data_IF_903471147966
#
_entry.id   IF_903471147966
#
_cell.length_a   1.000
_cell.length_b   1.000
_cell.length_c   1.000
_cell.angle_alpha   90.00
_cell.angle_beta   90.00
_cell.angle_gamma   90.00
#
_symmetry.space_group_name_H-M   'P 1'
#
loop_
_entity.id
_entity.type
_entity.pdbx_description
1 polymer ?
#
# COMPACT_ATOMS: atom_id res chain seq x y z
N UNK A 1 14.18 -37.96 -1.52
CA UNK A 1 14.65 -37.01 -0.60
C UNK A 1 13.75 -35.44 -0.87
N UNK A 2 12.57 -35.44 -0.43
CA UNK A 2 12.12 -33.89 -0.52
C UNK A 2 13.06 -33.31 -0.14
N UNK A 3 13.66 -31.90 -0.77
CA UNK A 3 14.26 -30.86 0.00
C UNK A 3 13.67 -29.79 -0.23
N UNK A 4 12.27 -29.74 -0.38
CA UNK A 4 11.31 -29.05 -0.85
C UNK A 4 10.64 -28.01 1.25
N UNK A 5 10.85 -28.75 2.17
CA UNK A 5 10.21 -28.72 3.33
C UNK A 5 10.78 -27.66 4.59
N UNK A 6 12.02 -27.63 4.28
CA UNK A 6 13.27 -27.07 5.32
C UNK A 6 14.36 -25.76 4.67
N UNK A 7 13.73 -24.91 4.43
CA UNK A 7 14.30 -24.28 3.67
C UNK A 7 14.19 -23.15 5.09
N UNK A 8 15.75 -22.92 5.82
CA UNK A 8 15.87 -21.48 6.52
C UNK A 8 16.51 -20.45 5.86
N UNK A 9 15.93 -19.45 5.58
CA UNK A 9 17.16 -18.30 4.90
C UNK A 9 18.55 -17.99 5.74
N UNK A 10 19.29 -17.61 4.96
CA UNK A 10 20.37 -17.08 5.71
C UNK A 10 20.33 -15.98 6.51
N UNK A 11 20.48 -15.81 7.86
CA UNK A 11 20.72 -14.57 8.64
C UNK A 11 19.71 -14.70 9.73
N UNK A 12 18.74 -15.41 9.90
CA UNK A 12 18.05 -16.35 10.74
C UNK A 12 18.13 -17.01 11.72
N UNK A 13 19.57 -17.58 11.87
CA UNK A 13 19.86 -18.66 12.40
C UNK A 13 20.83 -18.25 12.76
N UNK A 14 20.75 -18.25 15.00
CA UNK A 14 21.98 -18.37 15.52
C UNK A 14 23.71 -18.85 14.92
N UNK A 15 24.68 -18.03 15.77
CA UNK A 15 25.65 -18.75 15.26
C UNK A 15 25.51 -20.26 15.84
N UNK A 16 25.17 -20.52 16.71
CA UNK A 16 25.01 -21.84 17.09
C UNK A 16 24.22 -22.90 16.20
N UNK A 17 23.56 -22.21 15.83
CA UNK A 17 22.00 -23.20 14.99
C UNK A 17 22.75 -23.32 13.54
N UNK A 18 23.73 -21.41 13.29
CA UNK A 18 24.64 -22.46 12.05
C UNK A 18 25.24 -23.66 11.61
N UNK A 19 25.77 -23.57 12.88
CA UNK A 19 26.98 -23.94 13.60
C UNK A 19 26.57 -25.85 13.20
N UNK A 20 25.30 -26.03 13.72
CA UNK A 20 24.87 -27.65 13.61
C UNK A 20 24.01 -27.67 12.29
N UNK A 21 23.88 -26.77 11.41
CA UNK A 21 22.98 -27.08 9.89
C UNK A 21 24.47 -27.42 9.51
N UNK A 22 25.59 -26.96 9.26
CA UNK A 22 26.95 -26.89 8.73
C UNK A 22 27.36 -28.61 9.11
N UNK A 23 27.25 -28.55 10.74
CA UNK A 23 28.04 -30.15 11.19
C UNK A 23 27.19 -31.13 10.42
N UNK A 24 25.88 -31.26 10.33
CA UNK A 24 24.67 -32.02 9.65
C UNK A 24 24.90 -32.09 8.13
N UNK A 25 25.31 -31.25 7.58
CA UNK A 25 25.47 -31.47 6.20
C UNK A 25 26.78 -31.88 5.75
N UNK A 26 27.80 -31.71 6.79
CA UNK A 26 29.49 -31.83 6.24
C UNK A 26 29.63 -33.23 7.07
N UNK A 27 29.42 -33.94 7.97
CA UNK A 27 29.07 -35.47 8.35
C UNK A 27 28.04 -35.90 8.48
N UNK A 28 27.58 -36.65 7.44
CA UNK A 28 26.46 -37.16 6.84
C UNK A 28 26.57 -38.54 7.97
N UNK A 29 27.81 -38.72 7.26
CA UNK A 29 28.33 -40.25 8.77
C UNK A 29 29.67 -40.03 9.53
N UNK A 30 29.77 -39.44 10.13
CA UNK A 30 30.72 -39.58 11.31
C UNK A 30 30.27 -39.88 12.31
N UNK A 31 30.88 -41.61 12.63
CA UNK A 31 30.85 -41.97 13.57
C UNK A 31 30.15 -41.05 14.74
N UNK A 32 28.56 -40.91 15.34
CA UNK A 32 27.80 -41.14 16.33
C UNK A 32 27.30 -42.56 16.72
N UNK A 33 27.29 -42.51 18.27
CA UNK A 33 26.86 -44.29 18.68
C UNK A 33 25.49 -44.28 18.19
N UNK A 34 25.20 -45.59 17.51
CA UNK A 34 23.76 -46.02 17.66
C UNK A 34 22.47 -45.37 18.03
N UNK A 35 21.63 -44.63 17.40
CA UNK A 35 20.48 -44.47 18.05
C UNK A 35 20.34 -42.75 18.18
N UNK A 36 21.49 -41.43 18.65
CA UNK A 36 20.80 -40.32 18.86
C UNK A 36 21.48 -39.59 17.16
N UNK A 37 19.84 -39.28 16.42
CA UNK A 37 19.80 -38.56 15.24
C UNK A 37 19.64 -37.35 16.20
N UNK A 38 20.27 -36.35 16.25
CA UNK A 38 19.75 -34.69 16.97
C UNK A 38 18.71 -34.94 15.80
N UNK A 39 17.46 -35.30 16.19
CA UNK A 39 16.48 -34.25 14.76
C UNK A 39 16.93 -32.88 15.14
N UNK A 40 16.98 -32.01 13.57
CA UNK A 40 17.41 -30.45 13.58
C UNK A 40 15.37 -30.33 13.57
N UNK A 41 15.49 -29.94 15.30
CA UNK A 41 14.37 -29.62 15.87
C UNK A 41 13.93 -27.86 16.01
N UNK A 42 14.35 -27.49 14.94
CA UNK A 42 13.41 -26.53 14.68
C UNK A 42 12.40 -26.01 15.19
N UNK A 43 12.01 -25.00 16.13
CA UNK A 43 11.12 -24.88 16.79
C UNK A 43 10.00 -24.28 15.55
N UNK A 44 9.44 -25.33 14.99
CA UNK A 44 8.42 -25.00 13.81
C UNK A 44 7.16 -25.18 14.23
N UNK A 45 6.69 -25.16 15.70
CA UNK A 45 5.83 -24.26 16.13
C UNK A 45 5.35 -22.95 16.12
N UNK A 46 4.71 -23.02 15.11
CA UNK A 46 3.93 -21.59 15.02
C UNK A 46 4.66 -19.92 14.26
N UNK A 47 5.94 -20.01 13.66
CA UNK A 47 5.89 -18.66 13.03
C UNK A 47 5.49 -19.01 11.79
N UNK A 48 4.34 -18.84 12.04
CA UNK A 48 3.50 -17.51 11.26
C UNK A 48 4.08 -16.44 10.46
N UNK A 49 4.28 -16.83 9.42
CA UNK A 49 5.14 -15.05 8.52
C UNK A 49 3.99 -14.13 8.91
N UNK A 50 4.03 -13.13 10.01
CA UNK A 50 2.92 -12.25 10.25
C UNK A 50 3.54 -11.33 8.88
N UNK A 51 2.09 -11.12 8.15
CA UNK A 51 2.10 -10.17 7.13
C UNK A 51 1.34 -8.54 7.32
N UNK A 52 0.81 -9.07 8.95
CA UNK A 52 0.27 -7.88 9.62
C UNK A 52 0.81 -7.59 10.77
N UNK A 53 1.48 -6.13 11.25
CA UNK A 53 2.00 -5.88 12.67
C UNK A 53 1.46 -4.29 13.05
N UNK A 54 0.69 -4.56 14.37
CA UNK A 54 1.08 -3.12 14.72
C UNK A 54 2.46 -3.16 15.58
N UNK A 55 3.27 -1.74 15.03
CA UNK A 55 3.94 -1.32 15.63
C UNK A 55 3.55 -0.12 16.65
N UNK A 56 3.78 -0.22 17.85
CA UNK A 56 3.68 1.27 18.85
C UNK A 56 4.84 1.57 19.93
N UNK A 57 5.03 2.88 19.89
CA UNK A 57 5.74 3.28 20.57
C UNK A 57 5.38 4.52 21.60
N UNK A 58 5.90 4.41 22.94
CA UNK A 58 5.56 5.52 24.13
C UNK A 58 6.60 6.18 24.50
N UNK A 59 6.18 7.60 24.35
CA UNK A 59 7.59 8.43 24.43
C UNK A 59 7.06 9.06 25.72
N UNK A 60 8.13 8.83 26.96
CA UNK A 60 7.63 9.73 28.23
C UNK A 60 8.50 10.85 28.63
N UNK A 61 8.23 11.60 28.87
CA UNK A 61 9.07 12.79 29.25
C UNK A 61 8.90 13.73 27.87
N UNK A 62 7.94 13.62 27.24
CA UNK A 62 7.90 14.40 25.91
C UNK A 62 7.63 15.88 25.60
N UNK A 63 7.77 16.63 26.49
CA UNK A 63 8.10 17.69 26.97
C UNK A 63 9.59 18.20 26.89
N UNK A 64 10.51 17.55 27.81
CA UNK A 64 11.85 17.02 27.26
C UNK A 64 12.36 17.34 25.88
N UNK A 65 12.10 16.25 25.09
CA UNK A 65 11.79 16.12 23.61
C UNK A 65 11.44 16.89 22.66
N UNK A 66 10.19 17.53 23.28
CA UNK A 66 9.75 18.70 22.08
C UNK A 66 10.21 19.93 21.85
N UNK A 67 10.90 20.60 23.06
CA UNK A 67 11.23 22.37 22.78
C UNK A 67 12.21 22.60 21.69
N UNK A 68 13.47 22.32 21.87
CA UNK A 68 14.69 22.80 21.25
C UNK A 68 15.26 21.89 20.09
N UNK A 69 15.55 20.76 20.02
CA UNK A 69 16.18 19.61 19.64
C UNK A 69 15.32 19.69 18.44
N UNK A 70 15.99 19.78 16.96
CA UNK A 70 15.85 19.77 15.59
C UNK A 70 16.60 18.66 16.06
N UNK A 71 16.45 18.06 14.12
CA UNK A 71 17.27 16.39 14.36
C UNK A 71 17.10 15.72 15.42
N UNK A 72 17.10 15.66 16.56
CA UNK A 72 16.54 14.19 17.22
C UNK A 72 15.56 13.53 16.92
N UNK A 73 15.56 11.95 16.42
CA UNK A 73 15.34 11.06 16.36
C UNK A 73 14.68 9.91 17.63
N UNK A 74 13.58 9.56 17.73
CA UNK A 74 13.75 8.42 18.89
C UNK A 74 13.14 7.86 17.95
N UNK A 75 13.40 6.43 18.42
CA UNK A 75 12.69 4.78 17.77
C UNK A 75 12.18 3.92 18.73
N UNK A 76 11.43 2.94 17.86
CA UNK A 76 10.60 2.08 18.67
C UNK A 76 11.33 0.46 19.02
N UNK A 77 10.71 -0.30 19.35
CA UNK A 77 11.60 -1.89 19.74
C UNK A 77 11.49 -1.81 18.02
N UNK A 78 12.04 -2.97 17.95
CA UNK A 78 11.96 -3.39 16.04
C UNK A 78 11.08 -4.43 16.20
N UNK A 79 10.11 -4.30 15.26
CA UNK A 79 8.97 -5.86 15.11
C UNK A 79 9.06 -6.32 13.43
N UNK A 80 9.52 -7.48 13.51
CA UNK A 80 9.56 -8.12 12.30
C UNK A 80 8.37 -8.33 11.72
N UNK A 81 8.47 -8.45 9.87
CA UNK A 81 7.25 -8.74 9.11
C UNK A 81 7.86 -9.39 8.36
N UNK A 82 7.16 -10.02 7.77
CA UNK A 82 7.78 -11.27 6.65
C UNK A 82 9.18 -11.35 6.91
N UNK A 83 10.05 -11.12 8.18
CA UNK A 83 11.34 -11.14 8.26
C UNK A 83 12.49 -10.04 8.07
N UNK A 84 11.36 -9.04 7.72
CA UNK A 84 12.01 -7.56 7.64
C UNK A 84 11.77 -6.95 8.74
N UNK A 85 12.88 -6.05 9.23
CA UNK A 85 12.91 -5.30 10.57
C UNK A 85 11.65 -3.85 10.30
N UNK A 86 10.98 -3.65 11.29
CA UNK A 86 10.59 -2.52 10.94
C UNK A 86 10.72 -1.93 12.74
N UNK A 87 10.72 -0.52 12.46
CA UNK A 87 10.47 0.01 13.64
C UNK A 87 10.01 1.76 13.33
N UNK A 88 9.33 2.13 14.70
CA UNK A 88 8.62 3.94 14.67
C UNK A 88 10.24 4.63 14.51
N UNK A 89 10.34 5.56 13.61
CA UNK A 89 10.96 6.72 13.76
C UNK A 89 10.64 8.33 14.19
N UNK A 90 10.47 9.20 15.32
CA UNK A 90 9.83 10.15 15.28
C UNK A 90 11.31 10.94 15.67
N UNK A 91 10.66 12.33 15.11
CA UNK A 91 11.22 13.06 14.99
C UNK A 91 10.55 14.90 15.39
N UNK A 92 11.26 16.02 15.45
CA UNK A 92 10.22 17.35 15.70
C UNK A 92 11.21 18.08 14.36
N UNK A 93 10.13 18.37 13.94
CA UNK A 93 10.56 19.18 12.58
C UNK A 93 9.83 20.82 12.43
N UNK A 94 10.73 21.28 11.44
CA UNK A 94 9.85 22.89 11.54
C UNK A 94 8.95 22.63 10.10
N UNK A 95 7.79 22.90 10.51
CA UNK A 95 6.79 23.03 9.22
C UNK A 95 7.27 23.59 8.32
N UNK A 96 7.08 22.75 6.95
CA UNK A 96 6.98 23.35 5.86
C UNK A 96 6.86 24.35 5.69
N UNK A 97 7.10 25.21 4.39
CA UNK A 97 5.92 26.45 4.18
C UNK A 97 5.37 27.80 4.68
N UNK A 98 5.83 27.60 6.61
CA UNK A 98 5.61 28.51 6.80
C UNK A 98 6.14 29.18 7.17
N UNK A 99 5.93 30.54 7.54
CA UNK A 99 6.46 31.69 7.67
C UNK A 99 7.24 32.25 9.35
N UNK A 100 6.43 31.10 10.07
CA UNK A 100 6.78 31.27 11.37
C UNK A 100 7.48 29.39 11.94
N UNK A 101 8.79 29.72 12.54
CA UNK A 101 8.94 28.26 13.02
C UNK A 101 8.21 27.67 13.85
N UNK A 102 7.18 27.63 12.97
CA UNK A 102 5.58 26.81 13.85
C UNK A 102 6.99 24.61 13.44
N UNK A 103 6.35 24.35 14.91
CA UNK A 103 6.94 22.80 14.91
C UNK A 103 6.05 21.75 14.65
N UNK A 104 6.39 21.05 14.58
CA UNK A 104 5.34 19.86 13.75
C UNK A 104 6.55 18.61 14.28
N UNK A 105 5.80 17.46 14.47
CA UNK A 105 6.02 16.11 14.94
C UNK A 105 6.12 15.38 12.97
N UNK A 106 7.56 14.60 12.95
CA UNK A 106 7.34 14.25 12.20
C UNK A 106 7.54 12.51 12.29
N UNK A 107 6.85 11.66 11.27
CA UNK A 107 6.16 10.49 11.95
C UNK A 107 6.29 9.35 10.73
N UNK A 108 7.50 8.44 11.16
CA UNK A 108 7.87 7.76 9.90
C UNK A 108 8.33 6.12 10.00
N UNK A 109 7.97 5.29 9.66
CA UNK A 109 8.00 3.90 9.90
C UNK A 109 9.60 3.66 8.76
N UNK A 110 10.60 3.41 9.30
CA UNK A 110 11.87 2.26 9.23
C UNK A 110 11.69 1.29 9.06
N UNK A 111 12.42 0.70 8.08
CA UNK A 111 12.86 -0.83 7.77
C UNK A 111 14.44 -0.76 8.17
N UNK A 112 14.95 -1.53 9.10
CA UNK A 112 16.48 -1.38 9.62
C UNK A 112 16.84 -2.47 9.16
N UNK A 113 16.77 -3.01 7.87
CA UNK A 113 17.85 -4.64 7.16
C UNK A 113 18.70 -4.09 6.50
N UNK A 114 19.54 -4.90 6.73
CA UNK A 114 20.89 -4.66 6.63
C UNK A 114 21.13 -4.18 5.10
N UNK A 115 22.60 -3.12 5.05
CA UNK A 115 22.38 -2.23 4.05
C UNK A 115 22.97 -2.85 3.03
N UNK A 116 23.86 -4.14 3.22
CA UNK A 116 24.21 -5.43 2.19
C UNK A 116 23.52 -5.68 1.81
N UNK A 117 22.20 -5.93 2.15
CA UNK A 117 21.21 -6.77 1.52
C UNK A 117 20.43 -6.28 0.64
N UNK A 118 19.88 -6.38 -0.42
CA UNK A 118 19.46 -5.70 -1.54
C UNK A 118 17.91 -6.29 -1.49
N UNK A 119 17.32 -5.38 -0.28
CA UNK A 119 15.73 -5.53 -0.11
C UNK A 119 15.14 -4.57 -0.56
N UNK A 120 13.66 -5.17 -1.24
CA UNK A 120 12.52 -3.81 -1.01
C UNK A 120 11.41 -4.81 -0.92
N UNK A 121 10.28 -4.01 0.15
CA UNK A 121 9.35 -4.16 0.72
C UNK A 121 8.14 -3.34 0.26
N UNK A 122 7.22 -3.74 -0.35
CA UNK A 122 5.90 -2.81 -0.54
C UNK A 122 5.14 -3.05 0.43
N UNK A 123 4.50 -2.42 1.24
CA UNK A 123 3.83 -2.48 2.52
C UNK A 123 2.34 -1.53 2.28
N UNK A 124 1.68 -1.81 3.03
CA UNK A 124 0.04 -0.19 3.57
C UNK A 124 0.69 0.24 4.96
N UNK A 125 0.49 1.44 5.06
CA UNK A 125 1.07 1.80 6.56
C UNK A 125 -0.05 2.92 7.46
N UNK A 126 -0.83 2.14 8.28
CA UNK A 126 -1.93 3.77 8.92
C UNK A 126 -0.69 3.90 10.09
N UNK A 127 -0.76 5.31 10.27
CA UNK A 127 0.12 5.98 11.22
C UNK A 127 -1.02 6.53 12.09
N UNK A 128 -1.43 6.23 13.48
CA UNK A 128 -2.07 6.91 14.31
C UNK A 128 -1.20 7.57 15.70
N UNK A 129 -1.64 8.46 16.60
CA UNK A 129 -1.73 9.25 17.59
C UNK A 129 -2.36 8.49 18.26
N UNK A 130 -2.50 7.68 19.46
CA UNK A 130 -3.43 6.53 19.91
C UNK A 130 -3.74 7.74 21.72
N UNK A 131 -4.76 8.29 21.62
CA UNK A 131 -5.56 9.46 22.58
C UNK A 131 -5.67 8.01 23.39
N UNK A 132 -5.08 8.89 24.95
CA UNK A 132 -5.23 8.20 26.38
C UNK A 132 -6.94 8.48 26.79
N UNK A 133 -7.58 9.03 26.63
CA UNK A 133 -8.62 9.40 26.65
C UNK A 133 -10.03 8.82 26.52
N UNK A 134 -9.88 8.95 24.66
CA UNK A 134 -10.88 7.77 23.92
C UNK A 134 -10.52 7.49 22.62
N UNK A 135 -10.74 6.30 22.19
CA UNK A 135 -10.21 6.32 21.31
C UNK A 135 -10.78 6.71 19.50
N UNK A 136 -11.82 7.07 19.97
CA UNK A 136 -12.79 8.26 19.48
C UNK A 136 -11.89 9.53 18.67
N UNK A 137 -10.96 9.57 19.79
CA UNK A 137 -10.25 11.18 19.54
C UNK A 137 -8.96 10.86 19.16
N UNK A 138 -8.50 9.72 18.71
CA UNK A 138 -7.18 9.46 17.37
C UNK A 138 -7.31 9.83 16.43
N UNK A 139 -5.52 10.96 16.31
CA UNK A 139 -5.65 11.32 14.83
C UNK A 139 -5.04 10.75 14.24
N UNK A 140 -5.51 9.66 12.86
CA UNK A 140 -4.89 9.05 11.88
C UNK A 140 -4.90 9.80 10.74
N UNK A 141 -3.16 9.25 9.70
CA UNK A 141 -2.77 9.31 8.63
C UNK A 141 -2.92 8.19 8.07
N UNK A 142 -3.66 7.85 6.95
CA UNK A 142 -3.40 7.14 6.53
C UNK A 142 -2.50 6.95 4.99
N UNK A 143 -1.89 5.63 4.97
CA UNK A 143 -0.93 5.33 3.28
C UNK A 143 -1.43 4.08 3.02
N UNK A 144 -2.05 4.24 1.87
CA UNK A 144 -2.73 2.95 1.08
C UNK A 144 -1.34 1.88 0.50
N UNK A 145 -0.20 2.51 0.04
CA UNK A 145 1.11 1.82 -0.29
C UNK A 145 1.94 2.79 -0.11
N UNK A 146 3.56 2.00 0.96
CA UNK A 146 4.40 2.44 1.49
C UNK A 146 5.71 1.49 0.46
N UNK A 147 6.55 2.00 0.00
CA UNK A 147 8.02 1.16 -0.35
C UNK A 147 8.51 1.76 -0.18
N UNK A 148 9.54 0.75 0.63
CA UNK A 148 10.95 0.73 1.58
C UNK A 148 11.94 0.14 0.56
N UNK A 149 13.16 0.59 0.01
CA UNK A 149 13.88 -0.16 -0.43
C UNK A 149 15.60 -0.08 -0.16
N UNK A 150 16.43 -1.11 -0.07
CA UNK A 150 17.50 -0.43 -0.10
C UNK A 150 18.27 -1.27 -1.11
N UNK A 151 19.13 0.47 -2.04
CA UNK A 151 19.57 0.19 -3.17
C UNK A 151 20.68 0.88 -3.17
N UNK A 152 22.27 0.87 -3.56
CA UNK A 152 23.47 1.22 -3.55
C UNK A 152 23.75 1.81 -4.95
N UNK A 153 23.65 1.56 -5.94
CA UNK A 153 24.06 1.70 -7.13
C UNK A 153 23.53 3.40 -7.71
N UNK A 154 22.86 4.32 -7.23
CA UNK A 154 23.04 5.19 -7.59
C UNK A 154 22.90 6.33 -6.77
N UNK A 155 22.99 6.76 -5.36
CA UNK A 155 22.65 7.53 -4.51
C UNK A 155 21.15 7.63 -4.09
N UNK A 156 20.70 6.63 -3.21
CA UNK A 156 19.50 6.77 -1.87
C UNK A 156 18.79 5.79 -1.02
N UNK A 157 19.35 5.64 0.13
CA UNK A 157 18.30 4.54 0.84
C UNK A 157 17.23 5.39 0.94
N UNK A 158 16.74 5.27 1.05
CA UNK A 158 15.17 5.19 1.72
C UNK A 158 14.59 3.58 2.37
N UNK A 159 15.28 3.91 3.92
CA UNK A 159 14.79 2.76 4.42
C UNK A 159 13.61 3.12 5.50
N UNK A 160 13.32 4.56 5.05
CA UNK A 160 12.08 5.32 5.49
C UNK A 160 11.23 5.69 5.17
N UNK A 161 9.83 6.02 5.45
CA UNK A 161 8.63 6.48 4.74
C UNK A 161 7.87 7.35 5.94
N UNK A 162 7.02 8.47 5.52
CA UNK A 162 6.42 9.05 7.14
C UNK A 162 6.20 10.25 6.57
N UNK A 163 5.88 11.15 7.52
CA UNK A 163 5.14 12.71 7.22
C UNK A 163 6.16 13.65 7.94
N UNK A 164 7.06 14.30 7.16
CA UNK A 164 7.36 15.41 7.75
C UNK A 164 6.56 16.53 8.84
N UNK A 165 5.30 16.53 8.38
CA UNK A 165 4.78 17.59 9.20
C UNK A 165 3.18 16.72 9.73
N UNK A 166 3.29 15.25 10.42
CA UNK A 166 2.45 14.72 10.36
C UNK A 166 1.05 15.47 11.22
N UNK A 167 1.62 16.14 12.40
CA UNK A 167 0.63 17.43 13.04
C UNK A 167 1.43 18.15 13.64
N UNK A 168 0.72 19.26 13.78
CA UNK A 168 1.46 20.41 14.19
C UNK A 168 1.51 20.31 15.73
N UNK A 169 2.81 20.88 16.41
CA UNK A 169 2.74 21.28 17.79
C UNK A 169 2.12 21.56 18.56
N UNK A 170 1.39 23.01 18.59
CA UNK A 170 -0.26 23.42 18.40
C UNK A 170 -1.27 22.54 19.08
N UNK A 171 -1.68 21.22 17.83
CA UNK A 171 -2.61 20.96 17.50
C UNK A 171 -2.14 19.22 18.37
N UNK A 172 -0.83 18.68 18.88
CA UNK A 172 -0.80 18.24 19.46
C UNK A 172 -0.75 18.45 21.16
N UNK A 173 -1.06 19.29 21.07
CA UNK A 173 -0.83 19.70 22.51
C UNK A 173 -2.21 20.87 23.39
N UNK A 174 -3.15 20.36 22.28
CA UNK A 174 -4.21 20.74 22.63
C UNK A 174 -4.77 19.98 23.55
N UNK A 175 -5.35 20.50 25.30
CA UNK A 175 -5.95 19.14 25.96
C UNK A 175 -7.31 18.91 25.19
N UNK A 176 -8.36 19.73 24.38
CA UNK A 176 -9.70 19.14 23.77
C UNK A 176 -8.94 17.86 22.77
N UNK A 177 -8.09 18.01 22.46
CA UNK A 177 -7.89 17.00 21.29
C UNK A 177 -7.28 16.02 22.02
N UNK A 178 -6.83 15.91 23.16
CA UNK A 178 -6.60 14.58 23.97
C UNK A 178 -5.86 13.64 23.79
N UNK A 179 -4.79 14.19 22.51
CA UNK A 179 -3.77 13.60 22.19
C UNK A 179 -2.62 13.29 23.15
N UNK A 180 -2.08 14.25 23.95
CA UNK A 180 -1.05 13.97 24.62
C UNK A 180 -1.76 14.05 26.00
N UNK A 181 -1.07 13.03 26.43
CA UNK A 181 -1.57 13.47 28.60
C UNK A 181 -0.44 14.13 29.26
N UNK A 182 -0.84 15.50 29.57
CA UNK A 182 -0.11 16.52 29.96
C UNK A 182 0.03 15.70 31.17
N UNK A 183 -0.44 14.81 32.13
CA UNK A 183 -0.39 14.76 33.72
C UNK A 183 0.72 13.94 34.17
N UNK A 184 0.88 13.31 32.94
CA UNK A 184 2.26 11.86 33.03
C UNK A 184 3.32 12.37 32.14
N UNK A 185 2.65 13.44 31.46
CA UNK A 185 4.00 13.77 29.95
C UNK A 185 4.64 12.64 28.84
N UNK A 186 2.92 11.98 28.50
CA UNK A 186 3.23 11.28 27.83
C UNK A 186 2.48 10.94 26.38
N UNK A 187 3.13 10.29 24.90
CA UNK A 187 2.63 10.42 24.22
C UNK A 187 2.95 8.87 23.46
N UNK A 188 1.57 8.23 23.16
CA UNK A 188 1.11 7.00 22.52
C UNK A 188 1.13 7.28 20.95
N UNK A 189 2.16 6.33 20.15
CA UNK A 189 1.53 6.52 19.11
C UNK A 189 1.64 5.04 18.25
N UNK A 190 0.96 4.79 17.14
CA UNK A 190 1.29 3.32 16.52
C UNK A 190 1.01 3.66 14.77
N UNK A 191 1.73 2.06 14.01
CA UNK A 191 1.75 2.12 12.93
C UNK A 191 1.02 0.75 13.07
N UNK A 192 -0.15 0.45 12.00
CA UNK A 192 -0.61 -0.61 11.38
C UNK A 192 -0.01 -0.60 10.01
N UNK A 193 0.87 -2.22 10.10
CA UNK A 193 1.74 -2.57 8.84
C UNK A 193 0.85 -3.75 8.28
N UNK A 194 0.68 -3.47 7.03
CA UNK A 194 0.64 -4.67 6.29
C UNK A 194 1.51 -5.21 4.73
N UNK A 195 1.91 -5.70 5.38
CA UNK A 195 3.10 -6.56 4.03
C UNK A 195 2.21 -7.44 3.35
N UNK A 196 1.62 -7.29 1.82
CA UNK A 196 0.65 -8.46 1.08
C UNK A 196 1.81 -10.09 1.17
N UNK A 197 1.07 -10.83 2.06
CA UNK A 197 1.35 -12.38 1.97
C UNK A 197 2.07 -12.91 0.07
N UNK A 198 1.40 -12.35 -0.74
CA UNK A 198 2.48 -12.73 -2.18
C UNK A 198 3.50 -12.04 -2.70
N UNK A 199 4.44 -12.23 -2.65
CA UNK A 199 5.24 -12.05 -3.77
C UNK A 199 6.39 -13.30 -4.07
N UNK A 200 5.46 -14.05 -4.20
CA UNK A 200 5.82 -15.06 -5.41
C UNK A 200 4.85 -15.03 -6.57
N UNK A 201 5.90 -15.20 -7.78
CA UNK A 201 5.12 -15.37 -8.61
C UNK A 201 5.15 -14.55 -9.70
N UNK A 202 4.20 -13.60 -9.72
CA UNK A 202 3.14 -12.30 -9.97
C UNK A 202 4.27 -11.62 -10.84
N UNK A 203 5.56 -11.13 -10.94
CA UNK A 203 5.87 -10.20 -11.28
C UNK A 203 6.44 -10.98 -12.71
N UNK A 204 6.44 -12.01 -13.23
CA UNK A 204 6.56 -12.34 -14.35
C UNK A 204 5.16 -12.45 -15.06
N UNK A 205 4.38 -13.29 -14.40
CA UNK A 205 2.76 -13.35 -15.05
C UNK A 205 3.14 -12.34 -16.09
N UNK A 206 2.39 -12.65 -17.34
CA UNK A 206 1.74 -11.78 -18.17
C UNK A 206 0.09 -11.68 -18.18
N UNK A 207 -0.18 -12.05 -17.30
CA UNK A 207 -2.06 -11.75 -16.61
C UNK A 207 -2.07 -11.73 -15.10
N UNK A 208 -3.09 -11.40 -15.49
CA UNK A 208 -4.19 -11.00 -14.00
C UNK A 208 -5.38 -10.52 -14.00
N UNK A 209 -6.21 -10.36 -12.75
CA UNK A 209 -7.55 -10.25 -12.61
C UNK A 209 -7.37 -8.42 -11.57
N UNK A 210 -7.89 -7.69 -11.39
CA UNK A 210 -8.16 -6.63 -10.12
C UNK A 210 -9.48 -6.31 -10.18
N UNK A 211 -9.84 -6.20 -9.51
CA UNK A 211 -11.32 -5.90 -8.49
C UNK A 211 -11.48 -4.94 -7.92
N UNK A 212 -12.77 -4.04 -8.16
CA UNK A 212 -12.88 -2.97 -7.63
C UNK A 212 -14.49 -2.90 -7.02
N UNK A 213 -14.75 -2.23 -5.75
CA UNK A 213 -15.88 -1.72 -5.24
C UNK A 213 -16.42 -0.55 -5.07
N UNK A 214 -17.48 0.09 -6.06
CA UNK A 214 -17.58 1.39 -5.82
C UNK A 214 -18.73 1.41 -4.35
N UNK A 215 -18.32 1.66 -3.34
CA UNK A 215 -19.96 2.19 -2.42
C UNK A 215 -20.05 3.48 -2.57
N UNK A 216 -21.46 3.63 -1.80
CA UNK A 216 -22.33 5.09 -2.33
C UNK A 216 -22.49 5.37 -3.96
N UNK A 217 -22.38 4.65 -4.39
CA UNK A 217 -22.76 4.81 -6.10
C UNK A 217 -23.73 6.12 -6.83
N UNK A 218 -24.31 5.89 -5.50
CA UNK A 218 -25.62 6.77 -6.11
C UNK A 218 -25.03 8.61 -5.23
N UNK A 219 -24.71 8.67 -4.91
CA UNK A 219 -23.37 9.70 -4.31
C UNK A 219 -22.24 9.81 -5.45
N UNK A 220 -21.59 9.00 -5.79
CA UNK A 220 -20.65 9.12 -6.89
C UNK A 220 -21.38 9.55 -8.17
N UNK A 221 -22.58 8.85 -8.64
CA UNK A 221 -23.47 9.45 -10.24
C UNK A 221 -23.62 10.77 -9.64
N UNK A 222 -23.31 11.54 -8.37
CA UNK A 222 -24.03 12.92 -8.13
C UNK A 222 -22.98 13.58 -8.79
N UNK A 223 -21.79 13.45 -8.08
CA UNK A 223 -20.52 14.32 -8.80
C UNK A 223 -19.89 14.89 -9.67
N UNK A 224 -19.11 15.86 -9.81
CA UNK A 224 -18.52 16.63 -11.04
C UNK A 224 -18.34 16.12 -11.80
N UNK A 225 -18.32 15.91 -13.39
CA UNK A 225 -17.52 15.32 -14.63
C UNK A 225 -16.26 15.70 -14.18
N UNK A 226 -15.57 14.37 -14.26
CA UNK A 226 -13.97 13.75 -14.55
C UNK A 226 -13.72 13.43 -13.05
N UNK A 227 -14.59 13.73 -12.12
CA UNK A 227 -14.23 12.82 -10.83
C UNK A 227 -13.97 11.48 -11.04
N UNK A 228 -13.49 11.22 -10.46
CA UNK A 228 -12.86 9.45 -10.64
C UNK A 228 -11.74 8.82 -9.15
N UNK A 229 -12.24 7.66 -9.42
CA UNK A 229 -11.90 6.92 -7.79
C UNK A 229 -10.69 5.37 -8.62
N UNK A 230 -9.94 5.07 -7.68
CA UNK A 230 -9.13 3.97 -7.99
C UNK A 230 -9.91 2.78 -7.36
N UNK A 231 -9.16 1.95 -7.50
CA UNK A 231 -9.29 0.39 -6.90
C UNK A 231 -8.07 0.66 -5.69
N UNK A 232 -8.63 0.23 -4.44
CA UNK A 232 -7.44 0.04 -3.44
C UNK A 232 -6.72 -0.65 -3.37
N UNK A 233 -6.79 -1.81 -4.15
CA UNK A 233 -5.81 -2.91 -4.84
C UNK A 233 -4.91 -2.48 -5.96
N UNK A 234 -3.91 -2.98 -5.82
CA UNK A 234 -2.64 -3.07 -6.81
C UNK A 234 -2.47 -3.84 -7.46
N UNK A 235 -2.28 -4.33 -8.45
CA UNK A 235 -1.55 -5.36 -9.09
C UNK A 235 -0.16 -5.55 -9.81
N UNK A 236 0.77 -5.83 -9.66
CA UNK A 236 1.87 -6.14 -9.86
C UNK A 236 2.08 -6.82 -11.07
N UNK A 237 1.93 -6.60 -12.37
CA UNK A 237 2.64 -7.68 -13.53
C UNK A 237 3.47 -6.77 -14.61
N UNK A 238 4.54 -7.69 -14.75
CA UNK A 238 5.72 -7.29 -15.33
C UNK A 238 6.51 -5.94 -15.05
N UNK A 239 6.68 -6.30 -13.32
CA UNK A 239 6.65 -5.05 -12.65
C UNK A 239 6.44 -3.89 -12.78
N UNK A 240 5.16 -3.57 -13.15
CA UNK A 240 4.62 -2.42 -13.25
C UNK A 240 2.97 -2.34 -12.19
N UNK A 241 3.03 -1.37 -11.76
CA UNK A 241 1.88 -1.10 -10.86
C UNK A 241 0.38 -1.00 -11.44
N UNK A 242 -0.39 -1.75 -12.00
CA UNK A 242 -1.93 -1.57 -12.23
C UNK A 242 -2.92 -1.72 -11.55
N UNK A 243 -4.24 -0.77 -11.76
CA UNK A 243 -5.04 -0.07 -11.02
C UNK A 243 -6.16 -0.18 -11.83
N UNK A 244 -7.78 -0.05 -11.08
CA UNK A 244 -9.28 0.14 -11.93
C UNK A 244 -9.08 1.46 -11.79
N UNK A 245 -9.47 2.74 -12.66
CA UNK A 245 -9.99 3.70 -12.65
C UNK A 245 -11.51 3.82 -13.13
N UNK A 246 -12.24 4.73 -12.15
CA UNK A 246 -13.41 4.51 -12.39
C UNK A 246 -13.59 6.32 -12.69
N UNK A 247 -14.39 6.52 -13.83
CA UNK A 247 -14.34 7.57 -13.53
C UNK A 247 -16.07 8.92 -14.09
N UNK A 248 -16.51 9.42 -13.99
CA UNK A 248 -17.70 9.86 -14.45
C UNK A 248 -17.40 10.90 -15.56
N UNK A 249 -18.12 10.85 -16.88
CA UNK A 249 -18.14 11.30 -18.38
C UNK A 249 -18.98 11.90 -18.18
N UNK A 250 -19.47 13.15 -19.52
CA UNK A 250 -20.03 13.51 -19.81
C UNK A 250 -20.16 13.33 -21.54
N UNK A 251 -21.52 12.76 -22.34
CA UNK A 251 -21.32 12.37 -24.08
C UNK A 251 -22.05 13.69 -24.48
N UNK A 252 -21.55 14.89 -25.06
CA UNK A 252 -22.05 15.75 -25.50
C UNK A 252 -23.29 15.50 -26.87
N UNK A 253 -24.24 15.50 -26.97
CA UNK A 253 -24.94 15.31 -28.14
C UNK A 253 -26.51 14.54 -27.79
N UNK A 254 -26.27 13.72 -26.44
CA UNK A 254 -27.70 13.12 -25.76
C UNK A 254 -28.52 13.71 -25.53
N UNK A 255 -29.83 13.91 -26.25
CA UNK A 255 -30.96 14.50 -25.44
C UNK A 255 -31.61 13.58 -24.96
N UNK A 256 -32.32 13.33 -23.79
CA UNK A 256 -33.34 12.59 -23.18
C UNK A 256 -34.89 12.89 -23.91
N UNK A 257 -35.78 12.53 -23.39
CA UNK A 257 -37.22 12.95 -24.52
C UNK A 257 -37.87 14.27 -23.15
N UNK A 258 -36.81 14.89 -21.95
CA UNK A 258 -37.42 15.80 -21.19
C UNK A 258 -36.34 16.49 -21.26
N UNK A 259 -35.70 17.25 -22.27
CA UNK A 259 -34.73 17.77 -22.64
C UNK A 259 -33.40 17.97 -21.62
N UNK A 260 -33.11 17.50 -20.61
CA UNK A 260 -31.74 17.66 -20.11
C UNK A 260 -30.86 16.68 -21.06
N UNK A 261 -29.31 17.69 -21.13
CA UNK A 261 -28.52 17.42 -21.97
C UNK A 261 -27.45 16.82 -21.50
N UNK A 262 -27.30 16.16 -19.99
CA UNK A 262 -26.36 15.35 -19.26
C UNK A 262 -26.30 14.43 -18.77
N UNK A 263 -26.70 13.54 -20.17
CA UNK A 263 -26.13 12.26 -19.66
C UNK A 263 -24.76 11.36 -18.91
N UNK A 264 -25.09 11.18 -17.43
CA UNK A 264 -23.68 10.85 -17.16
C UNK A 264 -23.28 9.72 -17.41
N UNK A 265 -22.23 9.45 -17.83
CA UNK A 265 -21.43 8.10 -17.80
C UNK A 265 -20.39 7.17 -17.34
N UNK A 266 -20.42 6.51 -16.51
CA UNK A 266 -19.26 5.91 -15.58
C UNK A 266 -18.52 5.07 -17.02
N UNK A 267 -17.28 5.70 -17.22
CA UNK A 267 -15.85 5.37 -17.62
C UNK A 267 -15.24 4.09 -16.92
N UNK A 268 -14.25 3.54 -17.50
CA UNK A 268 -13.76 2.50 -16.31
C UNK A 268 -12.47 2.32 -16.89
N UNK A 269 -11.41 2.33 -17.07
CA UNK A 269 -10.16 2.07 -17.55
C UNK A 269 -9.30 1.09 -16.81
N UNK A 270 -8.50 0.57 -17.35
CA UNK A 270 -7.13 0.20 -17.19
C UNK A 270 -5.80 1.12 -16.68
N UNK A 271 -5.96 1.24 -15.68
CA UNK A 271 -4.71 2.11 -15.68
C UNK A 271 -3.06 1.91 -15.07
N UNK A 272 -2.55 2.57 -15.20
CA UNK A 272 -0.33 1.98 -15.06
C UNK A 272 -0.27 3.14 -14.04
N UNK A 273 0.21 2.55 -12.87
CA UNK A 273 0.53 3.61 -12.11
C UNK A 273 2.11 4.12 -12.28
N UNK A 274 2.73 4.09 -13.17
CA UNK A 274 3.83 4.01 -13.38
C UNK A 274 4.28 5.12 -13.99
N UNK A 275 3.55 5.90 -14.38
CA UNK A 275 3.92 7.51 -15.19
C UNK A 275 3.10 8.61 -14.01
N UNK A 276 2.46 8.07 -13.03
CA UNK A 276 1.96 8.90 -11.85
C UNK A 276 2.60 9.75 -11.25
N UNK A 277 4.12 8.89 -10.90
CA UNK A 277 5.25 9.49 -10.08
C UNK A 277 6.21 10.45 -10.70
N UNK A 278 5.85 10.98 -11.71
CA UNK A 278 6.76 12.07 -12.74
C UNK A 278 6.16 13.20 -12.79
N UNK A 279 4.86 13.55 -12.39
CA UNK A 279 4.20 14.58 -12.76
C UNK A 279 4.30 15.29 -11.47
N UNK A 280 4.24 15.00 -10.77
CA UNK A 280 3.83 15.86 -9.32
C UNK A 280 5.42 16.15 -8.93
N UNK A 281 6.43 16.10 -10.00
CA UNK A 281 7.79 16.11 -9.26
C UNK A 281 8.15 17.35 -9.72
N UNK A 282 8.00 18.17 -11.02
CA UNK A 282 8.27 18.92 -12.03
C UNK A 282 8.20 20.15 -10.90
N UNK A 283 8.02 20.64 -9.53
CA UNK A 283 7.61 21.16 -9.01
C UNK A 283 8.30 21.70 -7.66
N UNK A 284 9.08 20.68 -6.97
CA UNK A 284 9.77 20.84 -6.01
C UNK A 284 11.08 20.37 -6.08
N UNK A 285 12.40 21.14 -5.62
CA UNK A 285 13.47 20.87 -5.53
C UNK A 285 13.73 19.93 -4.84
N UNK A 286 14.60 18.78 -5.40
CA UNK A 286 15.86 17.89 -4.27
C UNK A 286 15.36 16.53 -4.04
N UNK A 287 14.37 15.84 -3.23
CA UNK A 287 13.92 14.74 -3.00
C UNK A 287 12.71 14.07 -4.03
N UNK A 288 12.92 13.43 -4.92
CA UNK A 288 12.01 12.59 -5.40
C UNK A 288 12.86 11.00 -5.21
N UNK A 289 11.24 9.86 -5.72
CA UNK A 289 11.41 8.51 -5.47
C UNK A 289 12.26 8.14 -7.09
N UNK A 290 12.55 6.71 -6.89
CA UNK A 290 13.07 6.02 -8.43
C UNK A 290 12.78 6.42 -10.17
N UNK A 291 13.52 6.74 -10.53
CA UNK A 291 13.22 6.72 -12.11
C UNK A 291 12.65 5.72 -12.55
N UNK A 292 11.34 5.68 -12.60
CA UNK A 292 10.70 3.99 -13.63
C UNK A 292 11.53 4.41 -14.92
N UNK A 293 12.50 2.53 -15.28
CA UNK A 293 12.54 2.96 -16.46
C UNK A 293 12.02 4.22 -17.39
N UNK A 294 12.66 4.57 -17.98
CA UNK A 294 12.55 5.69 -18.86
C UNK A 294 11.40 4.85 -20.24
N UNK A 295 12.22 3.98 -20.76
CA UNK A 295 11.66 3.17 -21.61
C UNK A 295 10.69 2.20 -21.29
N UNK A 296 9.80 2.23 -20.33
CA UNK A 296 8.51 1.27 -20.12
C UNK A 296 7.84 1.21 -21.27
N UNK A 297 7.31 0.23 -21.67
CA UNK A 297 6.06 -0.06 -23.23
C UNK A 297 5.90 -1.39 -22.97
N UNK A 298 4.63 -1.72 -23.14
CA UNK A 298 4.02 -3.04 -23.07
C UNK A 298 3.12 -3.23 -23.96
N UNK A 299 2.08 -4.04 -24.38
CA UNK A 299 0.74 -4.42 -25.15
C UNK A 299 -0.18 -4.92 -24.09
N UNK A 300 -1.29 -4.27 -23.84
CA UNK A 300 -1.82 -4.98 -22.87
C UNK A 300 -3.43 -5.08 -23.24
N UNK A 301 -4.01 -6.23 -23.23
CA UNK A 301 -4.93 -6.36 -23.88
C UNK A 301 -6.11 -6.92 -22.44
N UNK A 302 -7.89 -6.17 -22.49
CA UNK A 302 -7.88 -6.61 -21.23
C UNK A 302 -9.96 -6.46 -21.39
N UNK A 303 -10.36 -7.48 -20.74
CA UNK A 303 -11.35 -7.68 -20.12
C UNK A 303 -12.40 -6.83 -19.15
N UNK A 304 -12.92 -5.74 -19.41
CA UNK A 304 -13.21 -5.14 -18.13
C UNK A 304 -15.01 -5.31 -17.95
N UNK A 305 -15.45 -5.84 -16.66
CA UNK A 305 -16.34 -6.24 -16.62
C UNK A 305 -17.49 -5.31 -15.22
N UNK A 306 -18.68 -5.35 -15.43
CA UNK A 306 -19.61 -5.15 -14.65
C UNK A 306 -20.25 -6.43 -13.28
N UNK A 307 -19.60 -6.82 -12.51
CA UNK A 307 -19.97 -8.19 -12.03
C UNK A 307 -21.69 -8.02 -11.69
N UNK A 308 -22.57 -9.01 -12.42
CA UNK A 308 -24.20 -8.93 -11.51
C UNK A 308 -24.37 -9.50 -10.20
N UNK A 309 -24.88 -8.53 -9.51
CA UNK A 309 -25.41 -8.58 -8.35
C UNK A 309 -26.47 -9.71 -8.08
N UNK A 310 -27.43 -10.35 -9.25
CA UNK A 310 -28.17 -11.41 -9.19
C UNK A 310 -27.96 -12.70 -10.06
N UNK A 311 -27.81 -13.98 -9.28
CA UNK A 311 -27.28 -14.89 -9.81
C UNK A 311 -27.41 -15.26 -11.10
N UNK A 312 -28.86 -15.48 -12.06
CA UNK A 312 -29.24 -15.48 -13.05
C UNK A 312 -29.60 -14.60 -14.04
N UNK A 313 -28.61 -13.24 -13.72
CA UNK A 313 -27.84 -12.39 -14.88
C UNK A 313 -26.42 -12.38 -14.98
N UNK A 314 -25.89 -12.32 -16.36
CA UNK A 314 -25.11 -12.12 -17.07
C UNK A 314 -24.29 -10.62 -16.48
N UNK A 315 -22.73 -10.96 -16.32
CA UNK A 315 -21.98 -9.26 -16.29
C UNK A 315 -21.99 -9.03 -17.45
N UNK A 316 -22.12 -7.54 -17.57
CA UNK A 316 -21.69 -6.60 -18.34
C UNK A 316 -20.29 -6.98 -18.88
N UNK A 317 -19.84 -6.97 -19.84
CA UNK A 317 -18.12 -6.53 -20.22
C UNK A 317 -18.05 -6.10 -21.68
N UNK A 318 -16.93 -5.72 -21.50
CA UNK A 318 -15.98 -4.88 -22.73
C UNK A 318 -14.78 -4.94 -22.94
N UNK A 319 -13.83 -5.64 -24.46
CA UNK A 319 -12.72 -5.75 -24.15
C UNK A 319 -12.09 -4.72 -24.85
N UNK A 320 -10.85 -4.28 -24.93
CA UNK A 320 -9.52 -3.83 -25.62
C UNK A 320 -8.69 -5.15 -25.34
N UNK A 321 -7.91 -4.63 -26.82
CA UNK A 321 -7.20 -5.34 -27.37
C UNK A 321 -5.42 -4.99 -27.84
N UNK A 322 -4.64 -5.25 -27.44
CA UNK A 322 -3.18 -4.66 -27.30
C UNK A 322 -3.03 -3.29 -27.48
N UNK A 323 -3.85 -2.37 -26.66
CA UNK A 323 -2.95 -1.27 -26.33
C UNK A 323 -2.05 -0.63 -26.01
N UNK A 324 -1.14 0.23 -26.72
CA UNK A 324 -0.16 0.28 -25.92
C UNK A 324 -0.32 1.00 -24.40
N UNK A 325 0.92 0.55 -23.72
CA UNK A 325 0.93 1.27 -22.43
C UNK A 325 2.20 1.42 -22.32
N UNK A 326 2.50 2.81 -21.57
CA UNK A 326 3.85 3.65 -22.13
C UNK A 326 3.54 5.04 -20.84
N UNK A 327 4.78 5.43 -20.64
CA UNK A 327 4.65 7.37 -20.16
C UNK A 327 3.88 8.04 -20.58
N UNK A 328 3.83 7.91 -21.93
CA UNK A 328 2.55 9.29 -22.41
C UNK A 328 1.09 8.19 -22.72
N UNK A 329 1.30 7.19 -23.29
CA UNK A 329 -0.66 6.52 -22.65
C UNK A 329 -0.70 5.04 -21.70
N UNK A 330 -0.48 6.09 -20.54
CA UNK A 330 -0.33 4.80 -18.92
C UNK A 330 -1.82 4.56 -19.03
N UNK A 331 -2.80 4.92 -19.37
CA UNK A 331 -4.45 4.14 -19.39
C UNK A 331 -4.82 3.69 -20.65
N UNK A 332 -6.21 2.79 -20.68
CA UNK A 332 -6.75 2.17 -21.68
C UNK A 332 -7.96 1.89 -21.06
N UNK A 333 -9.11 1.96 -21.76
CA UNK A 333 -10.48 1.86 -21.25
C UNK A 333 -11.42 2.43 -22.10
N UNK A 334 -13.09 2.71 -21.46
CA UNK A 334 -14.02 2.93 -22.25
C UNK A 334 -14.44 4.04 -21.40
N UNK A 335 -14.18 5.47 -21.92
CA UNK A 335 -15.32 7.17 -21.44
C UNK A 335 -16.45 6.52 -21.01
N UNK A 336 -17.29 5.91 -22.05
CA UNK A 336 -18.59 5.68 -21.90
C UNK A 336 -18.89 4.29 -21.88
N UNK A 337 -18.66 3.77 -21.06
CA UNK A 337 -18.73 2.47 -20.46
C UNK A 337 -20.07 1.59 -20.38
N UNK A 338 -20.73 2.46 -19.39
CA UNK A 338 -22.38 1.72 -19.17
C UNK A 338 -23.05 3.12 -18.81
N UNK A 339 -23.96 3.80 -19.47
CA UNK A 339 -24.69 5.13 -18.12
C UNK A 339 -25.28 4.80 -16.49
N UNK A 340 -25.15 6.05 -16.41
CA UNK A 340 -25.89 5.74 -15.08
C UNK A 340 -26.68 5.35 -14.74
N UNK A 341 -27.66 5.72 -15.64
CA UNK A 341 -29.41 5.32 -15.77
C UNK A 341 -29.51 3.52 -15.89
N UNK A 342 -28.71 3.30 -16.58
CA UNK A 342 -28.45 1.55 -17.10
C UNK A 342 -27.95 1.07 -16.14
N UNK A 343 -26.77 1.53 -15.30
CA UNK A 343 -26.40 1.17 -14.07
C UNK A 343 -27.03 0.97 -12.84
N UNK A 344 -27.86 1.73 -12.85
CA UNK A 344 -28.98 1.53 -11.59
C UNK A 344 -30.10 1.28 -11.58
N UNK A 345 -30.76 0.92 -12.95
CA UNK A 345 -31.93 0.06 -13.06
C UNK A 345 -32.20 -1.20 -12.36
N UNK A 346 -33.06 -1.22 -11.53
CA UNK A 346 -32.88 -2.72 -10.82
C UNK A 346 -33.16 -3.89 -11.68
N UNK A 347 -33.96 -3.54 -12.74
CA UNK A 347 -34.10 -4.72 -13.63
C UNK A 347 -33.01 -4.84 -14.43
N UNK A 348 -31.32 -4.47 -14.64
CA UNK A 348 -30.24 -4.86 -14.99
C UNK A 348 -29.20 -5.34 -13.66
N UNK A 349 -29.70 -5.63 -13.05
CA UNK A 349 -29.04 -6.52 -11.75
C UNK A 349 -28.01 -6.32 -11.79
N UNK A 350 -26.94 -4.94 -11.78
CA UNK A 350 -25.29 -4.49 -11.82
C UNK A 350 -25.14 -4.21 -9.85
N UNK A 351 -26.41 -2.94 -10.08
CA UNK A 351 -26.26 -2.36 -8.85
C UNK A 351 -26.97 -2.93 -7.64
N UNK A 352 -26.26 -2.87 -6.40
CA UNK A 352 -27.12 -3.48 -5.16
C UNK A 352 -27.29 -2.12 -4.78
N UNK A 353 -28.79 -2.08 -4.37
CA UNK A 353 -29.79 -0.98 -4.32
C UNK A 353 -29.27 -0.19 -2.41
N UNK A 354 -29.66 -1.81 -1.68
CA UNK A 354 -30.04 -2.05 -0.94
C UNK A 354 -28.23 -1.80 0.17
N UNK A 355 -27.06 -2.15 -0.69
CA UNK A 355 -25.74 -1.47 0.20
C UNK A 355 -25.32 -0.24 -0.93
N UNK A 356 -26.14 0.18 -1.49
CA UNK A 356 -25.87 1.54 -2.75
C UNK A 356 -24.01 1.31 -3.14
N UNK A 357 -24.12 0.50 -4.09
CA UNK A 357 -22.98 -0.14 -4.61
C UNK A 357 -22.27 -1.23 -5.94
N UNK A 358 -21.93 -1.25 -6.36
CA UNK A 358 -21.38 -1.75 -7.44
C UNK A 358 -19.95 -2.89 -7.54
N UNK A 359 -19.96 -3.72 -8.31
CA UNK A 359 -18.52 -4.80 -8.02
C UNK A 359 -17.98 -4.74 -9.53
N UNK A 360 -16.79 -4.23 -9.83
CA UNK A 360 -16.39 -4.28 -11.18
C UNK A 360 -14.95 -5.24 -10.76
N UNK A 361 -14.73 -5.88 -12.29
CA UNK A 361 -14.00 -6.36 -12.43
C UNK A 361 -12.71 -6.84 -13.49
N UNK A 362 -11.16 -6.44 -13.20
CA UNK A 362 -10.38 -6.15 -14.92
C UNK A 362 -10.05 -7.76 -14.96
N UNK A 363 -9.87 -8.26 -15.88
CA UNK A 363 -9.11 -9.08 -16.46
C UNK A 363 -8.43 -8.65 -17.42
N UNK A 364 -6.66 -8.75 -17.29
CA UNK A 364 -6.04 -8.43 -18.49
C UNK A 364 -4.47 -9.11 -18.29
N UNK A 365 -4.07 -9.19 -19.75
CA UNK A 365 -2.65 -9.46 -19.88
C UNK A 365 -2.14 -8.92 -21.12
N UNK A 366 -1.01 -8.61 -20.65
CA UNK A 366 0.77 -7.82 -20.78
C UNK A 366 1.19 -8.56 -21.67
N UNK A 367 1.88 -8.21 -22.66
CA UNK A 367 2.23 -9.09 -23.56
C UNK A 367 3.57 -7.89 -24.05
#
# INVERSE_FOLDING_TARGET
MQFSVQIVPSGLLTADEVINVEQYHNQPNATMPFGILYPLQFPTNERIWKTKATLSMEIENFLEFAPEQLDISKFSETTHIRGLPFQIMVKMNTKIGSTADEKCLGFYLQCIAPENEHWRCVCSATFRIVSQNNEAANCTGKFSEVVLYNKIWDRKIFNEWGYDNFISFAELMDPAKGLYDKNVDKLALAIDVTVPNEREERTHQSNGTIEMEIENLSEFARETFGSGRFSESVLYIKDLPWKIMAQINSKNGSTDQNGSTDQKWLGLYLWCAAAEKERREESLHEWGPPTWKENWSYKCSATIRIVSQKGAMSDFSRDFSAQLFNKTSNSSGFSFFISFMELMDPSKGFYDKDEDKVNLTIHFIVT
#
